data_IF_054181445132
#
_entry.id   IF_054181445132
#
_cell.length_a   1.000
_cell.length_b   1.000
_cell.length_c   1.000
_cell.angle_alpha   90.00
_cell.angle_beta   90.00
_cell.angle_gamma   90.00
#
_symmetry.space_group_name_H-M   'P 1'
#
loop_
_entity.id
_entity.type
_entity.pdbx_description
1 polymer ?
#
# COMPACT_ATOMS: atom_id res chain seq x y z
N UNK A 1 71.58 -58.31 33.83
CA UNK A 1 71.08 -57.15 32.81
C UNK A 1 70.02 -56.57 33.06
N UNK A 2 69.47 -55.09 33.10
CA UNK A 2 68.76 -54.25 33.67
C UNK A 2 68.40 -53.95 32.21
N UNK A 3 67.07 -53.89 31.48
CA UNK A 3 66.60 -53.40 30.34
C UNK A 3 65.52 -52.12 30.84
N UNK A 4 66.90 -51.04 29.96
CA UNK A 4 66.06 -49.71 30.21
C UNK A 4 64.85 -49.53 29.29
N UNK A 5 63.29 -49.11 30.22
CA UNK A 5 62.48 -48.63 29.01
C UNK A 5 62.45 -47.40 28.98
N UNK A 6 62.81 -46.84 27.25
CA UNK A 6 62.45 -45.16 27.27
C UNK A 6 61.05 -45.15 27.21
N UNK A 7 60.61 -43.67 27.88
CA UNK A 7 59.33 -43.59 27.97
C UNK A 7 59.11 -42.25 27.13
N UNK A 8 58.89 -42.78 25.39
CA UNK A 8 59.30 -41.24 24.31
C UNK A 8 57.99 -40.59 24.71
N UNK A 9 58.07 -39.15 25.43
CA UNK A 9 56.98 -38.49 25.45
C UNK A 9 57.25 -37.83 24.11
N UNK A 10 55.94 -37.61 22.93
CA UNK A 10 55.58 -37.31 22.00
C UNK A 10 55.13 -36.14 22.36
N UNK A 11 55.95 -34.82 22.41
CA UNK A 11 54.99 -33.40 22.84
C UNK A 11 54.33 -33.19 21.15
N UNK A 12 52.98 -33.53 21.36
CA UNK A 12 52.20 -33.02 19.88
C UNK A 12 52.15 -30.62 20.14
N UNK A 13 53.13 -30.71 19.70
CA UNK A 13 52.68 -29.11 19.54
C UNK A 13 51.24 -29.04 18.48
N UNK A 14 50.47 -28.74 18.95
CA UNK A 14 49.49 -28.00 18.58
C UNK A 14 49.73 -26.79 17.81
N UNK A 15 49.48 -26.41 16.81
CA UNK A 15 49.57 -24.95 15.53
C UNK A 15 48.57 -24.28 16.58
N UNK A 16 48.75 -23.14 17.32
CA UNK A 16 48.06 -21.89 17.63
C UNK A 16 47.98 -21.54 16.17
N UNK A 17 46.71 -21.94 15.35
CA UNK A 17 46.24 -21.43 14.21
C UNK A 17 45.66 -19.88 14.91
N UNK A 18 46.92 -18.80 15.17
CA UNK A 18 46.01 -17.26 15.02
C UNK A 18 45.14 -16.96 14.21
N UNK A 19 43.38 -16.80 14.56
CA UNK A 19 42.62 -16.48 13.98
C UNK A 19 42.82 -14.81 13.49
N UNK A 20 43.16 -15.23 12.17
CA UNK A 20 43.37 -13.93 11.82
C UNK A 20 41.92 -13.16 11.63
N UNK A 21 41.89 -11.86 12.31
CA UNK A 21 40.74 -11.02 12.14
C UNK A 21 40.29 -11.16 10.44
N UNK A 22 39.51 -11.81 10.45
CA UNK A 22 38.86 -11.83 8.71
C UNK A 22 37.86 -10.57 9.39
N UNK A 23 38.13 -9.31 8.49
CA UNK A 23 37.01 -8.38 8.67
C UNK A 23 35.61 -9.33 8.34
N UNK A 24 35.30 -9.73 8.95
CA UNK A 24 33.16 -9.60 9.23
C UNK A 24 32.63 -8.21 8.02
N UNK A 25 33.01 -8.71 6.79
CA UNK A 25 32.26 -6.89 5.78
C UNK A 25 30.87 -7.62 6.25
N UNK A 26 29.97 -6.97 7.26
CA UNK A 26 28.79 -7.27 7.55
C UNK A 26 27.77 -6.55 6.41
N UNK A 27 28.15 -6.34 5.08
CA UNK A 27 27.47 -5.91 4.18
C UNK A 27 26.44 -6.47 3.29
N UNK A 28 25.94 -7.43 4.14
CA UNK A 28 25.22 -8.57 3.09
C UNK A 28 23.81 -7.48 2.87
N UNK A 29 23.98 -6.66 2.03
CA UNK A 29 23.01 -6.17 1.51
C UNK A 29 22.24 -7.29 0.55
N UNK A 30 21.57 -7.67 1.53
CA UNK A 30 20.15 -8.47 0.97
C UNK A 30 19.84 -7.52 -0.20
N UNK A 31 19.41 -8.06 -1.88
CA UNK A 31 18.84 -7.44 -2.81
C UNK A 31 17.60 -6.78 -2.78
N UNK A 32 17.38 -5.63 -2.20
CA UNK A 32 16.79 -4.80 -2.06
C UNK A 32 15.13 -5.12 -3.42
N UNK A 33 14.29 -5.79 -2.47
CA UNK A 33 12.90 -6.34 -3.09
C UNK A 33 12.51 -5.04 -4.26
N UNK A 34 12.57 -5.78 -5.25
CA UNK A 34 11.82 -4.85 -6.32
C UNK A 34 10.10 -4.34 -6.15
N UNK A 35 9.95 -3.01 -5.76
CA UNK A 35 8.51 -2.63 -5.50
C UNK A 35 7.95 -2.93 -6.50
N UNK A 36 6.60 -3.44 -7.23
CA UNK A 36 6.01 -3.50 -8.10
C UNK A 36 4.50 -2.86 -8.11
N UNK A 37 4.63 -1.64 -9.04
CA UNK A 37 3.72 -1.02 -8.90
C UNK A 37 2.62 -1.00 -10.26
N UNK A 38 1.07 -1.34 -10.03
CA UNK A 38 0.21 -1.19 -11.03
C UNK A 38 -0.66 -0.61 -11.06
N UNK A 39 -0.13 0.51 -12.18
CA UNK A 39 -1.25 1.56 -12.86
C UNK A 39 -2.39 1.59 -14.07
N UNK A 40 -3.16 1.63 -13.36
CA UNK A 40 -4.68 1.85 -13.88
C UNK A 40 -5.10 2.60 -14.73
N UNK A 41 -5.26 2.85 -16.33
CA UNK A 41 -6.15 4.09 -16.75
C UNK A 41 -7.65 3.72 -16.98
N UNK A 42 -8.74 4.70 -16.20
CA UNK A 42 -10.00 4.30 -15.85
C UNK A 42 -10.20 4.18 -17.49
N UNK A 43 -11.27 3.64 -17.52
CA UNK A 43 -12.21 3.02 -18.75
C UNK A 43 -11.16 2.77 -19.94
N UNK A 44 -11.81 3.37 -21.18
CA UNK A 44 -10.72 3.27 -22.48
C UNK A 44 -11.88 2.37 -23.43
N UNK A 45 -11.07 2.87 -25.22
CA UNK A 45 -11.95 1.48 -25.70
C UNK A 45 -13.49 2.19 -26.11
N UNK A 46 -14.63 1.37 -26.19
CA UNK A 46 -15.83 1.75 -25.93
C UNK A 46 -16.13 2.22 -25.02
N UNK A 47 -15.46 2.42 -23.58
CA UNK A 47 -16.44 2.97 -22.43
C UNK A 47 -14.98 4.12 -22.25
N UNK A 48 -15.74 5.79 -22.82
CA UNK A 48 -15.36 7.10 -22.69
C UNK A 48 -14.75 7.38 -21.44
N UNK A 49 -15.20 6.85 -20.16
CA UNK A 49 -15.65 7.28 -19.10
C UNK A 49 -16.67 8.88 -19.50
N UNK A 50 -16.53 10.15 -18.86
CA UNK A 50 -17.50 11.25 -18.40
C UNK A 50 -16.63 11.97 -19.78
N UNK A 51 -17.64 12.16 -20.99
CA UNK A 51 -17.38 12.76 -22.10
C UNK A 51 -18.28 14.73 -21.97
N UNK A 52 -16.74 15.27 -22.28
CA UNK A 52 -17.97 16.73 -21.96
C UNK A 52 -16.98 17.36 -22.64
N UNK A 53 -17.46 18.34 -23.56
CA UNK A 53 -16.95 19.57 -24.46
C UNK A 53 -15.77 18.82 -25.78
N UNK A 54 -16.07 17.68 -26.03
CA UNK A 54 -14.85 16.89 -27.00
C UNK A 54 -13.66 16.78 -26.25
N UNK A 55 -13.99 16.07 -24.73
CA UNK A 55 -12.75 15.60 -23.51
C UNK A 55 -13.41 14.54 -23.14
N UNK A 56 -13.21 13.60 -23.37
CA UNK A 56 -13.09 11.62 -22.83
C UNK A 56 -12.09 11.91 -21.62
N UNK A 57 -12.56 11.25 -20.67
CA UNK A 57 -12.01 10.91 -19.65
C UNK A 57 -10.93 9.95 -19.82
N UNK A 58 -11.51 8.58 -20.46
CA UNK A 58 -10.27 7.46 -21.10
C UNK A 58 -8.74 8.39 -21.42
N UNK A 59 -8.79 9.52 -22.67
CA UNK A 59 -7.75 10.18 -22.80
C UNK A 59 -6.74 10.70 -21.71
N UNK A 60 -7.49 11.41 -21.16
CA UNK A 60 -6.74 11.91 -20.12
C UNK A 60 -6.32 10.92 -18.86
N UNK A 61 -6.68 10.18 -18.20
CA UNK A 61 -6.47 8.97 -17.69
C UNK A 61 -5.12 8.30 -18.12
N UNK A 62 -5.31 7.81 -19.57
CA UNK A 62 -4.22 7.22 -20.15
C UNK A 62 -3.13 7.68 -20.24
N UNK A 63 -3.24 9.16 -20.70
CA UNK A 63 -2.08 10.20 -20.95
C UNK A 63 -1.12 10.70 -19.01
N UNK A 64 -2.46 10.79 -18.32
CA UNK A 64 -1.44 10.96 -16.87
C UNK A 64 -0.87 9.50 -16.44
N UNK A 65 -1.83 8.17 -16.64
CA UNK A 65 -0.83 7.19 -16.22
C UNK A 65 0.50 6.49 -17.27
N UNK A 66 0.53 7.16 -18.48
CA UNK A 66 1.94 6.76 -19.04
C UNK A 66 2.83 7.88 -18.77
N UNK A 67 2.31 9.00 -18.13
CA UNK A 67 4.15 10.09 -18.10
C UNK A 67 4.18 9.41 -16.60
N UNK A 68 3.11 9.17 -15.68
CA UNK A 68 3.48 9.26 -14.05
C UNK A 68 4.53 7.36 -14.19
N UNK A 69 3.70 6.36 -15.12
CA UNK A 69 5.09 5.21 -15.41
C UNK A 69 6.23 5.45 -15.75
N UNK A 70 6.56 6.42 -17.05
CA UNK A 70 7.64 6.60 -17.34
C UNK A 70 8.49 7.97 -16.35
N UNK A 71 8.31 7.99 -15.54
CA UNK A 71 8.94 8.85 -13.97
C UNK A 71 9.24 7.60 -13.12
N UNK A 72 8.30 6.69 -12.90
CA UNK A 72 8.78 5.34 -12.39
C UNK A 72 9.38 4.33 -13.01
N UNK A 73 9.39 4.20 -14.17
CA UNK A 73 10.43 3.32 -14.68
C UNK A 73 12.38 3.76 -14.87
N UNK A 74 12.01 5.25 -14.58
CA UNK A 74 13.48 5.40 -13.92
C UNK A 74 14.03 5.63 -12.94
N UNK A 75 13.05 4.47 -12.48
CA UNK A 75 13.84 3.80 -11.05
C UNK A 75 13.79 2.37 -11.00
N UNK A 76 15.71 1.76 -10.87
CA UNK A 76 15.88 0.46 -10.87
C UNK A 76 14.98 -0.45 -9.84
N UNK A 77 14.65 0.03 -8.80
CA UNK A 77 13.77 -0.64 -7.83
C UNK A 77 12.35 -0.50 -7.77
N UNK A 78 11.89 -0.26 -9.17
CA UNK A 78 9.97 0.07 -9.15
C UNK A 78 10.41 -0.13 -10.27
N UNK A 79 9.31 -2.10 -10.17
CA UNK A 79 8.72 -2.18 -11.46
C UNK A 79 7.24 -1.80 -11.67
N UNK A 80 6.49 -1.50 -12.94
CA UNK A 80 5.90 -0.99 -13.59
C UNK A 80 4.54 -1.85 -13.80
N UNK A 81 3.75 -1.75 -13.94
CA UNK A 81 2.65 -2.72 -14.82
C UNK A 81 1.97 -2.40 -14.78
N UNK A 82 1.26 -1.75 -16.42
CA UNK A 82 0.20 -0.81 -16.78
C UNK A 82 -0.87 -2.20 -16.75
N UNK A 83 -2.05 -1.61 -16.70
CA UNK A 83 -3.48 -2.48 -16.78
C UNK A 83 -3.64 -1.80 -19.09
N UNK A 84 -3.55 -1.19 -19.29
CA UNK A 84 -3.19 -0.43 -20.60
C UNK A 84 -1.96 0.46 -20.87
N UNK A 85 -1.47 0.46 -22.11
CA UNK A 85 -1.18 1.25 -22.75
C UNK A 85 -1.28 2.53 -23.52
N UNK A 86 -2.52 1.76 -24.41
CA UNK A 86 -3.44 2.18 -25.35
C UNK A 86 -4.42 2.59 -25.37
N UNK A 87 -5.56 2.75 -26.18
CA UNK A 87 -7.08 3.12 -25.76
C UNK A 87 -7.43 1.75 -26.00
N UNK A 88 -7.76 0.81 -25.66
CA UNK A 88 -7.88 -0.25 -25.47
C UNK A 88 -9.22 -0.51 -24.10
N UNK A 89 -10.29 -1.45 -24.21
CA UNK A 89 -11.39 -1.38 -23.29
C UNK A 89 -10.84 -2.70 -22.71
N UNK A 90 -10.66 -2.46 -21.03
CA UNK A 90 -10.45 -3.47 -19.94
C UNK A 90 -12.04 -3.35 -19.32
N UNK A 91 -11.53 -4.97 -18.82
CA UNK A 91 -13.30 -5.52 -17.99
C UNK A 91 -12.53 -5.21 -16.38
N UNK A 92 -13.54 -4.55 -15.02
CA UNK A 92 -12.66 -4.10 -14.40
C UNK A 92 -12.04 -5.74 -13.37
N UNK A 93 -12.56 -6.74 -14.01
CA UNK A 93 -11.72 -8.40 -13.07
C UNK A 93 -10.47 -7.80 -13.75
N UNK A 94 -10.08 -7.90 -15.20
CA UNK A 94 -9.18 -7.86 -16.28
C UNK A 94 -7.77 -6.90 -15.29
N UNK A 95 -8.28 -5.68 -15.12
CA UNK A 95 -7.23 -4.94 -14.57
C UNK A 95 -6.97 -5.74 -13.10
N UNK A 96 -8.02 -6.29 -12.35
CA UNK A 96 -7.44 -7.16 -10.88
C UNK A 96 -6.75 -8.03 -10.88
N UNK A 97 -6.78 -8.72 -12.21
CA UNK A 97 -6.00 -10.00 -12.44
C UNK A 97 -4.86 -10.15 -12.43
N UNK A 98 -4.56 -8.71 -13.51
CA UNK A 98 -3.23 -8.07 -14.21
C UNK A 98 -2.88 -7.50 -12.47
N UNK A 99 -3.21 -6.64 -12.03
CA UNK A 99 -2.42 -6.46 -10.57
C UNK A 99 -2.43 -7.63 -9.40
N UNK A 100 -3.40 -8.71 -9.31
CA UNK A 100 -2.89 -9.90 -8.46
C UNK A 100 -1.96 -11.04 -8.81
N UNK A 101 -1.82 -11.20 -10.45
CA UNK A 101 -0.75 -12.02 -10.69
C UNK A 101 0.07 -11.39 -11.10
N UNK A 102 0.61 -10.11 -11.11
CA UNK A 102 1.79 -9.70 -11.33
C UNK A 102 2.48 -9.10 -9.42
N UNK A 103 1.58 -9.81 -8.73
CA UNK A 103 1.95 -9.85 -7.31
C UNK A 103 1.97 -7.99 -6.77
N UNK A 104 1.26 -7.69 -7.06
CA UNK A 104 2.03 -5.98 -6.93
C UNK A 104 1.60 -5.64 -5.67
N UNK A 105 2.86 -4.50 -5.21
CA UNK A 105 2.91 -3.88 -3.73
C UNK A 105 1.58 -2.71 -3.75
N UNK A 106 1.35 -2.06 -4.85
CA UNK A 106 0.29 -1.57 -4.93
C UNK A 106 -0.43 -1.13 -6.18
N UNK A 107 -1.36 -0.96 -6.20
CA UNK A 107 -2.47 -0.49 -7.37
C UNK A 107 -3.07 1.04 -7.28
N UNK A 108 -2.62 1.58 -8.59
CA UNK A 108 -3.36 3.03 -8.85
C UNK A 108 -4.26 3.08 -10.14
N UNK A 109 -5.09 3.34 -9.68
CA UNK A 109 -6.21 3.41 -10.47
C UNK A 109 -6.25 5.31 -10.73
N UNK A 110 -5.96 5.50 -12.14
CA UNK A 110 -6.05 7.05 -12.38
C UNK A 110 -7.56 6.96 -13.28
N UNK A 111 -8.53 8.35 -12.39
CA UNK A 111 -9.87 8.77 -13.24
C UNK A 111 -9.97 10.17 -13.02
N UNK A 112 -11.09 10.65 -13.69
CA UNK A 112 -11.89 11.95 -13.46
C UNK A 112 -13.51 12.28 -13.19
N UNK A 113 -13.04 12.94 -12.08
CA UNK A 113 -14.42 13.13 -11.57
C UNK A 113 -15.30 13.72 -12.37
N UNK A 114 -16.83 13.60 -12.04
CA UNK A 114 -18.08 14.00 -12.71
C UNK A 114 -19.18 14.69 -11.55
N UNK A 115 -19.60 15.68 -11.26
CA UNK A 115 -20.88 15.86 -10.96
C UNK A 115 -22.02 16.50 -11.63
N UNK A 116 -23.28 16.62 -11.11
CA UNK A 116 -24.01 17.07 -11.82
C UNK A 116 -24.44 19.02 -11.81
N UNK A 117 -23.36 19.15 -10.62
CA UNK A 117 -23.35 20.72 -9.76
C UNK A 117 -22.31 21.15 -11.11
N UNK A 118 -21.65 21.76 -12.25
CA UNK A 118 -20.87 22.39 -12.66
C UNK A 118 -19.92 22.96 -11.77
N UNK A 119 -19.67 23.26 -10.34
CA UNK A 119 -19.63 24.34 -9.65
C UNK A 119 -18.61 22.96 -8.71
N UNK A 120 -18.66 21.79 -8.57
CA UNK A 120 -17.91 21.27 -8.54
C UNK A 120 -16.41 20.91 -8.65
N UNK A 121 -15.50 20.89 -7.58
CA UNK A 121 -14.37 21.19 -8.16
C UNK A 121 -13.05 20.40 -6.87
N UNK A 122 -11.99 20.28 -7.35
CA UNK A 122 -11.15 19.58 -6.31
C UNK A 122 -11.03 17.96 -6.92
N UNK A 123 -9.63 17.20 -6.02
CA UNK A 123 -9.61 16.11 -6.37
C UNK A 123 -10.03 15.39 -5.09
N UNK A 124 -10.33 13.69 -5.02
CA UNK A 124 -10.63 13.24 -3.91
C UNK A 124 -9.84 11.86 -4.53
N UNK A 125 -9.36 10.94 -3.16
CA UNK A 125 -8.39 9.64 -3.30
C UNK A 125 -9.61 8.69 -2.87
N UNK A 126 -10.11 7.53 -3.32
CA UNK A 126 -10.94 6.42 -3.11
C UNK A 126 -10.26 5.42 -2.57
N UNK A 127 -10.31 4.99 -1.98
CA UNK A 127 -10.00 3.16 -0.71
C UNK A 127 -11.11 2.27 -0.79
N UNK A 128 -10.53 1.09 -0.80
CA UNK A 128 -11.74 0.01 -0.09
C UNK A 128 -12.77 0.91 0.93
N UNK A 129 -14.27 0.56 0.96
CA UNK A 129 -14.77 0.75 1.92
C UNK A 129 -16.45 -0.08 1.78
N UNK A 130 -16.61 -0.79 3.17
CA UNK A 130 -17.54 -2.13 3.38
C UNK A 130 -18.27 -1.05 3.39
N UNK A 131 -18.78 -0.13 4.00
CA UNK A 131 -20.26 0.33 4.60
C UNK A 131 -20.69 1.68 3.42
N UNK A 132 -21.61 1.81 3.16
CA UNK A 132 -22.87 2.57 2.44
C UNK A 132 -22.75 4.04 3.09
N UNK A 133 -22.15 5.14 2.47
CA UNK A 133 -22.11 6.77 2.58
C UNK A 133 -22.89 6.99 1.39
N UNK A 134 -24.28 7.68 1.35
CA UNK A 134 -25.21 7.51 0.54
C UNK A 134 -24.10 8.76 -0.11
N UNK A 135 -23.63 9.77 0.44
CA UNK A 135 -23.16 10.61 -0.59
C UNK A 135 -21.77 10.48 -1.04
N UNK A 136 -21.66 9.03 -1.01
CA UNK A 136 -20.26 7.95 -2.37
C UNK A 136 -21.24 7.42 -3.38
N UNK A 137 -22.61 7.14 -3.18
CA UNK A 137 -23.10 6.77 -4.06
C UNK A 137 -22.98 6.80 -5.46
N UNK A 138 -22.84 8.28 -5.89
CA UNK A 138 -22.94 8.82 -7.63
C UNK A 138 -21.76 8.07 -7.73
N UNK A 139 -20.57 8.39 -7.28
CA UNK A 139 -19.23 8.05 -7.98
C UNK A 139 -19.06 6.49 -8.29
N UNK A 140 -19.45 5.48 -7.49
CA UNK A 140 -19.41 4.38 -7.28
C UNK A 140 -19.92 4.07 -8.54
N UNK A 141 -21.47 4.08 -8.94
CA UNK A 141 -22.55 3.73 -9.19
C UNK A 141 -21.75 3.91 -10.74
N UNK A 142 -21.65 5.26 -10.97
CA UNK A 142 -20.70 5.53 -12.31
C UNK A 142 -19.47 5.07 -12.39
N UNK A 143 -18.76 4.72 -11.75
CA UNK A 143 -17.11 3.82 -11.54
C UNK A 143 -17.49 2.25 -12.02
N UNK A 144 -18.56 1.73 -11.59
CA UNK A 144 -18.90 0.49 -11.52
C UNK A 144 -19.97 -0.09 -12.85
N UNK A 145 -20.15 1.25 -13.37
CA UNK A 145 -21.71 0.86 -14.42
C UNK A 145 -20.98 0.10 -15.69
N UNK A 146 -19.59 0.12 -15.82
CA UNK A 146 -18.76 -0.33 -16.78
C UNK A 146 -19.18 -1.63 -17.00
N UNK A 147 -19.29 -2.38 -15.63
CA UNK A 147 -19.42 -3.82 -15.13
C UNK A 147 -20.54 -4.25 -16.33
N UNK A 148 -21.85 -3.19 -16.80
CA UNK A 148 -22.69 -3.55 -17.83
C UNK A 148 -22.62 -3.84 -19.09
N UNK A 149 -21.58 -3.27 -19.22
CA UNK A 149 -20.44 -3.31 -20.60
C UNK A 149 -19.60 -4.53 -20.92
N UNK A 150 -19.54 -5.59 -19.78
CA UNK A 150 -18.72 -6.65 -19.71
C UNK A 150 -19.64 -7.58 -20.35
N UNK A 151 -18.80 -9.12 -21.11
CA UNK A 151 -19.40 -10.17 -21.60
C UNK A 151 -19.80 -11.16 -19.83
N UNK A 152 -20.91 -12.08 -20.08
CA UNK A 152 -20.70 -12.39 -18.89
C UNK A 152 -20.66 -12.16 -17.75
N UNK A 153 -20.84 -10.87 -17.42
CA UNK A 153 -20.73 -10.06 -16.00
C UNK A 153 -21.39 -10.48 -14.94
N UNK A 154 -22.59 -11.22 -15.10
CA UNK A 154 -23.61 -11.73 -14.02
C UNK A 154 -22.69 -13.25 -12.89
N UNK A 155 -21.75 -14.01 -14.26
CA UNK A 155 -20.90 -14.93 -13.83
C UNK A 155 -19.67 -14.18 -13.06
N UNK A 156 -18.80 -13.38 -13.71
CA UNK A 156 -17.95 -12.35 -13.05
C UNK A 156 -18.05 -12.14 -11.71
N UNK A 157 -19.28 -11.64 -11.94
CA UNK A 157 -19.69 -10.54 -10.60
C UNK A 157 -20.76 -11.17 -9.58
N UNK A 158 -20.62 -12.46 -9.40
CA UNK A 158 -21.82 -13.43 -8.71
C UNK A 158 -22.22 -12.28 -7.41
N UNK A 159 -23.46 -12.12 -7.06
CA UNK A 159 -23.89 -11.26 -6.34
C UNK A 159 -24.02 -10.10 -6.46
N UNK A 160 -23.36 -9.22 -7.47
CA UNK A 160 -23.48 -7.81 -7.51
C UNK A 160 -24.64 -7.44 -7.92
N UNK A 161 -25.01 -6.35 -7.45
CA UNK A 161 -26.37 -5.62 -7.58
C UNK A 161 -25.75 -4.36 -8.16
N UNK A 162 -26.26 -3.49 -9.03
CA UNK A 162 -25.89 -2.16 -9.64
C UNK A 162 -26.00 -0.69 -9.18
N UNK A 163 -27.26 -1.34 -8.42
CA UNK A 163 -28.07 -0.73 -7.34
C UNK A 163 -27.35 -0.78 -5.35
N UNK A 164 -26.63 -1.73 -4.91
CA UNK A 164 -25.55 -2.36 -3.87
C UNK A 164 -24.67 -2.58 -4.33
N UNK A 165 -23.38 -1.78 -5.15
CA UNK A 165 -21.77 -1.81 -5.02
C UNK A 165 -21.25 -2.70 -4.32
N UNK A 166 -21.86 -2.78 -2.81
CA UNK A 166 -21.24 -3.35 -1.78
C UNK A 166 -21.50 -4.96 -2.11
N UNK A 167 -22.74 -5.43 -2.44
CA UNK A 167 -22.85 -6.39 -2.84
C UNK A 167 -22.10 -7.45 -3.36
N UNK A 168 -20.75 -7.54 -3.24
CA UNK A 168 -19.99 -8.38 -4.26
C UNK A 168 -19.22 -9.40 -2.79
N UNK A 169 -19.82 -10.62 -2.95
CA UNK A 169 -18.73 -11.59 -2.01
C UNK A 169 -17.03 -11.67 -2.67
N UNK A 170 -16.43 -11.10 -1.93
CA UNK A 170 -15.26 -11.12 -1.46
C UNK A 170 -14.48 -11.73 -0.16
N UNK A 171 -13.24 -11.61 -0.29
CA UNK A 171 -12.41 -11.76 0.80
C UNK A 171 -12.03 -10.63 1.51
N UNK A 172 -13.13 -10.37 2.39
CA UNK A 172 -13.13 -8.95 3.48
C UNK A 172 -11.69 -9.01 4.10
N UNK A 173 -10.94 -10.22 4.70
CA UNK A 173 -9.98 -10.13 5.56
C UNK A 173 -8.96 -9.65 5.19
N UNK A 174 -8.33 -10.05 3.88
CA UNK A 174 -7.25 -9.63 3.03
C UNK A 174 -7.87 -8.09 2.98
N UNK A 175 -8.66 -7.44 2.70
CA UNK A 175 -8.71 -5.92 2.28
C UNK A 175 -8.74 -5.26 3.27
N UNK A 176 -9.24 -5.70 4.78
CA UNK A 176 -8.67 -5.20 6.15
C UNK A 176 -7.13 -4.79 6.62
N UNK A 177 -6.72 -5.76 6.02
CA UNK A 177 -5.31 -5.75 6.14
C UNK A 177 -4.71 -4.70 5.26
N UNK A 178 -5.17 -3.98 4.18
CA UNK A 178 -4.43 -3.05 3.28
C UNK A 178 -4.97 -1.49 3.38
N UNK A 179 -5.77 -1.75 4.81
CA UNK A 179 -7.15 -0.44 4.39
C UNK A 179 -6.13 0.53 5.06
N UNK A 180 -5.69 0.84 6.05
CA UNK A 180 -4.70 1.62 6.11
C UNK A 180 -3.43 2.00 5.21
N UNK A 181 -3.01 0.82 4.48
CA UNK A 181 -1.72 1.27 3.78
C UNK A 181 -2.44 2.07 2.44
N UNK A 182 -4.10 1.56 2.19
CA UNK A 182 -3.95 2.37 0.70
C UNK A 182 -4.84 3.96 1.14
N UNK A 183 -4.93 3.73 2.80
CA UNK A 183 -5.30 5.17 3.12
C UNK A 183 -4.55 6.48 3.50
N UNK A 184 -3.13 6.04 3.85
CA UNK A 184 -1.61 6.51 3.45
C UNK A 184 -1.37 6.84 2.06
N UNK A 185 -0.86 5.83 0.84
CA UNK A 185 -0.71 6.26 -0.12
C UNK A 185 -1.55 7.33 -0.87
N UNK A 186 -3.47 7.03 -0.10
CA UNK A 186 -4.33 8.27 -0.72
C UNK A 186 -4.08 9.45 -0.02
N UNK A 187 -4.02 9.64 1.29
CA UNK A 187 -3.52 10.92 1.83
C UNK A 187 -2.15 11.35 1.86
N UNK A 188 -1.03 10.92 0.98
CA UNK A 188 -0.09 11.53 0.34
C UNK A 188 -0.58 11.85 -1.13
N UNK A 189 -1.48 11.16 -1.94
CA UNK A 189 -1.52 12.20 -3.03
C UNK A 189 -2.69 13.33 -3.36
N UNK A 190 -3.26 13.30 -1.90
CA UNK A 190 -4.39 14.08 -1.74
C UNK A 190 -3.62 15.91 -1.35
N UNK A 191 -2.66 15.43 -0.29
CA UNK A 191 -1.72 16.66 0.40
C UNK A 191 -0.66 16.98 -1.13
N UNK A 192 -0.31 16.15 -1.59
CA UNK A 192 0.32 16.72 -3.05
C UNK A 192 -0.45 17.59 -4.27
N UNK A 193 -1.70 16.77 -4.06
CA UNK A 193 -2.41 17.69 -5.06
C UNK A 193 -2.97 19.28 -4.49
N UNK A 194 -2.52 19.05 -2.77
CA UNK A 194 -3.06 20.47 -2.31
C UNK A 194 -1.50 21.47 -2.81
N UNK A 195 -1.31 20.50 -2.17
CA UNK A 195 0.40 21.59 -1.65
C UNK A 195 1.25 22.06 -3.48
N UNK A 196 1.36 21.12 -4.21
CA UNK A 196 1.44 21.06 -5.31
C UNK A 196 0.86 21.72 -6.29
N UNK A 197 -0.47 21.74 -6.53
CA UNK A 197 -1.29 22.00 -7.86
C UNK A 197 -2.36 23.05 -7.28
N UNK A 198 -2.53 23.25 -5.88
CA UNK A 198 -3.31 24.76 -5.39
C UNK A 198 -4.75 24.01 -5.77
N UNK A 199 -4.90 22.70 -6.01
CA UNK A 199 -6.50 22.07 -6.09
C UNK A 199 -7.36 21.83 -4.71
N UNK A 200 -8.46 21.63 -4.68
CA UNK A 200 -8.97 21.65 -3.78
C UNK A 200 -8.74 20.02 -3.02
N UNK A 201 -8.53 19.98 -1.68
CA UNK A 201 -8.24 18.50 -1.39
C UNK A 201 -9.36 18.00 -0.51
N UNK A 202 -10.90 16.75 -1.08
CA UNK A 202 -11.87 16.87 -0.95
C UNK A 202 -11.83 15.47 0.18
N UNK A 203 -10.32 14.62 0.43
CA UNK A 203 -9.89 13.70 1.18
C UNK A 203 -9.57 12.47 1.05
N UNK A 204 -9.50 11.54 1.40
CA UNK A 204 -9.60 10.06 1.54
C UNK A 204 -10.71 9.75 1.73
N UNK A 205 -11.58 8.88 0.85
CA UNK A 205 -12.96 7.89 1.19
C UNK A 205 -12.42 6.78 0.94
N UNK A 206 -14.01 6.14 1.86
CA UNK A 206 -14.21 4.65 1.50
C UNK A 206 -15.28 4.76 0.80
N UNK A 207 -15.34 3.39 -0.44
CA UNK A 207 -16.64 3.06 -1.29
C UNK A 207 -16.45 1.99 -1.53
N UNK A 208 -17.37 1.10 -2.55
CA UNK A 208 -17.41 -0.26 -2.67
C UNK A 208 -16.91 -0.05 -4.38
N UNK A 209 -16.29 0.28 -4.56
CA UNK A 209 -15.36 0.31 -6.28
C UNK A 209 -14.78 -1.40 -6.03
N UNK A 210 -15.13 -1.52 -7.78
CA UNK A 210 -15.75 -3.12 -7.88
C UNK A 210 -13.60 -3.77 -8.09
N UNK A 211 -13.31 -2.63 -9.03
CA UNK A 211 -11.22 -2.94 -9.34
C UNK A 211 -10.66 -3.08 -7.87
N UNK A 212 -11.11 -1.86 -7.27
CA UNK A 212 -10.82 -1.95 -5.62
C UNK A 212 -10.85 -3.29 -4.71
N UNK A 213 -11.99 -3.69 -4.54
CA UNK A 213 -12.29 -4.85 -4.02
C UNK A 213 -11.91 -5.87 -4.86
N UNK A 214 -11.52 -6.19 -5.96
CA UNK A 214 -11.02 -7.52 -6.70
C UNK A 214 -9.27 -7.16 -6.80
N UNK A 215 -8.92 -5.76 -5.85
CA UNK A 215 -7.55 -6.39 -6.20
C UNK A 215 -6.92 -6.50 -4.51
N UNK A 216 -6.12 -7.80 -4.58
CA UNK A 216 -5.07 -8.23 -3.36
C UNK A 216 -3.87 -7.43 -2.76
N UNK A 217 -3.66 -5.81 -2.74
CA UNK A 217 -2.97 -5.25 -1.96
C UNK A 217 -3.43 -3.71 -2.25
N UNK A 218 -2.70 -3.04 -1.37
CA UNK A 218 -2.99 -1.73 -0.95
C UNK A 218 -3.16 -1.40 -2.84
N UNK A 219 -4.36 -0.28 -2.70
CA UNK A 219 -4.70 -0.05 -3.72
C UNK A 219 -5.84 1.46 -3.65
N UNK A 220 -6.05 2.19 -4.65
CA UNK A 220 -6.19 3.60 -4.63
C UNK A 220 -6.92 3.65 -6.05
N UNK A 221 -7.94 4.74 -5.83
CA UNK A 221 -8.62 5.22 -7.44
C UNK A 221 -8.62 6.87 -7.21
N UNK A 222 -7.68 7.53 -8.00
CA UNK A 222 -7.68 8.83 -7.79
C UNK A 222 -8.46 9.77 -9.00
N UNK A 223 -9.62 10.42 -8.57
CA UNK A 223 -10.10 11.36 -9.19
C UNK A 223 -9.44 12.27 -8.97
N UNK A 224 -9.02 12.50 -9.92
CA UNK A 224 -7.99 13.94 -10.73
C UNK A 224 -8.35 15.56 -10.35
N UNK A 225 -9.96 15.07 -10.17
CA UNK A 225 -10.38 16.65 -10.64
C UNK A 225 -12.04 16.53 -11.74
N UNK A 226 -12.59 17.40 -11.47
CA UNK A 226 -14.21 17.33 -12.18
C UNK A 226 -14.16 17.69 -13.98
N UNK A 227 -14.44 16.81 -14.23
CA UNK A 227 -14.51 17.10 -16.15
C UNK A 227 -15.46 18.08 -16.16
N UNK A 228 -16.93 18.11 -15.50
CA UNK A 228 -17.93 18.61 -15.60
C UNK A 228 -17.40 20.23 -15.35
N UNK A 229 -16.49 20.58 -14.42
CA UNK A 229 -15.72 22.18 -13.98
C UNK A 229 -15.27 22.63 -14.93
N UNK A 230 -15.68 23.62 -16.22
CA UNK A 230 -14.51 24.18 -16.67
C UNK A 230 -13.37 24.49 -16.65
N UNK A 231 -13.13 24.82 -15.47
CA UNK A 231 -11.80 24.95 -14.89
C UNK A 231 -10.79 23.77 -14.76
N UNK A 232 -11.10 23.02 -13.98
CA UNK A 232 -10.36 21.92 -13.76
C UNK A 232 -10.45 21.12 -15.13
N UNK A 233 -11.40 21.27 -15.88
CA UNK A 233 -11.22 20.41 -17.85
C UNK A 233 -10.12 20.87 -17.99
N UNK A 234 -10.39 22.54 -18.07
CA UNK A 234 -8.73 23.19 -19.19
C UNK A 234 -8.09 22.72 -18.81
N UNK A 235 -7.51 22.62 -17.10
CA UNK A 235 -6.10 22.38 -16.59
C UNK A 235 -5.98 20.85 -16.99
N UNK A 236 -7.05 19.47 -16.59
CA UNK A 236 -6.70 17.82 -17.06
C UNK A 236 -6.74 17.85 -18.57
N UNK A 237 -7.17 18.58 -19.41
CA UNK A 237 -6.72 18.51 -20.81
C UNK A 237 -5.81 19.26 -20.92
N UNK A 238 -4.78 20.20 -20.58
CA UNK A 238 -3.47 21.11 -20.55
C UNK A 238 -2.40 19.69 -20.55
N UNK A 239 -1.57 19.99 -21.35
CA UNK A 239 -0.68 18.89 -21.04
C UNK A 239 0.68 19.29 -20.18
N UNK A 240 0.39 20.45 -19.59
CA UNK A 240 1.41 20.66 -18.81
C UNK A 240 0.04 20.69 -17.05
N UNK A 241 -0.77 20.51 -17.33
CA UNK A 241 -1.81 19.90 -16.15
C UNK A 241 -1.66 18.57 -15.98
N UNK A 242 -1.42 17.83 -16.87
CA UNK A 242 -1.12 16.14 -17.10
C UNK A 242 -0.31 15.92 -16.37
N UNK A 243 1.24 16.32 -17.26
CA UNK A 243 2.78 16.71 -16.34
C UNK A 243 2.33 16.87 -14.84
N UNK A 244 1.72 17.71 -14.55
CA UNK A 244 1.68 18.45 -13.04
C UNK A 244 1.00 17.04 -11.96
N UNK A 245 -0.38 16.37 -12.51
CA UNK A 245 -0.92 15.43 -11.63
C UNK A 245 -0.16 14.37 -12.11
N UNK A 246 0.79 13.70 -12.76
CA UNK A 246 1.18 12.98 -12.92
C UNK A 246 2.45 12.55 -11.78
N UNK A 247 3.04 13.79 -11.89
CA UNK A 247 4.31 14.17 -10.89
C UNK A 247 3.84 14.09 -9.49
N UNK A 248 2.79 14.81 -9.27
CA UNK A 248 2.03 14.43 -7.78
C UNK A 248 1.78 13.32 -7.16
N UNK A 249 1.21 12.67 -8.19
CA UNK A 249 1.24 11.17 -7.88
C UNK A 249 2.72 10.53 -7.53
N UNK A 250 3.36 10.54 -8.72
CA UNK A 250 4.90 10.00 -8.57
C UNK A 250 5.59 9.95 -7.53
N UNK A 251 5.38 11.52 -6.54
CA UNK A 251 6.02 11.69 -5.67
C UNK A 251 5.23 11.03 -4.23
N UNK A 252 4.02 10.75 -4.81
CA UNK A 252 3.30 10.09 -3.41
C UNK A 252 3.88 8.85 -3.35
N UNK A 253 3.96 8.26 -4.53
CA UNK A 253 4.07 6.84 -4.84
C UNK A 253 5.64 6.32 -4.52
N UNK A 254 6.51 7.30 -4.26
CA UNK A 254 7.74 7.46 -3.71
C UNK A 254 8.20 7.47 -2.50
N UNK A 255 7.37 8.14 -1.75
CA UNK A 255 6.95 8.64 -0.45
C UNK A 255 6.45 7.67 0.19
N UNK A 256 4.97 6.87 -0.05
CA UNK A 256 4.83 5.56 0.14
C UNK A 256 5.60 4.17 0.17
N UNK A 257 6.47 4.71 -1.40
CA UNK A 257 7.58 3.38 -1.30
C UNK A 257 8.91 3.31 -0.33
N UNK A 258 9.29 4.49 -0.14
CA UNK A 258 10.22 4.55 1.12
C UNK A 258 9.58 4.28 2.41
N UNK A 259 8.66 4.23 2.70
CA UNK A 259 7.97 4.53 4.18
C UNK A 259 7.77 2.62 4.28
N UNK A 260 7.96 2.17 3.26
CA UNK A 260 8.03 0.27 2.72
C UNK A 260 9.34 -0.35 3.16
N UNK A 261 10.41 0.80 2.49
CA UNK A 261 11.29 0.03 2.54
C UNK A 261 12.00 0.45 3.94
N UNK A 262 11.42 1.23 4.84
CA UNK A 262 12.15 1.84 6.34
C UNK A 262 11.64 0.29 7.49
N UNK A 263 9.85 -0.14 6.67
CA UNK A 263 9.76 -1.09 7.41
C UNK A 263 10.61 -2.72 7.44
N UNK A 264 11.49 -2.41 6.29
CA UNK A 264 11.97 -4.06 5.76
C UNK A 264 13.56 -4.06 6.30
N UNK A 265 13.94 -2.89 7.08
CA UNK A 265 15.17 -2.96 7.55
C UNK A 265 15.43 -4.16 8.69
N UNK A 266 16.39 -5.20 8.58
CA UNK A 266 16.67 -5.80 9.66
C UNK A 266 17.51 -5.29 10.23
N UNK A 267 17.05 -4.83 11.72
CA UNK A 267 18.07 -4.41 12.66
C UNK A 267 19.41 -5.43 12.60
N UNK A 268 19.98 -4.99 12.30
CA UNK A 268 21.37 -6.34 12.56
C UNK A 268 21.47 -6.14 14.17
N UNK A 269 21.59 -7.46 14.11
CA UNK A 269 22.30 -7.63 15.68
C UNK A 269 23.68 -7.10 16.00
N UNK A 270 23.71 -5.91 16.44
CA UNK A 270 25.02 -5.53 16.46
C UNK A 270 25.67 -6.71 17.98
N UNK A 271 26.86 -7.40 17.36
CA UNK A 271 27.18 -8.34 18.17
C UNK A 271 27.44 -8.04 19.64
N UNK A 272 26.88 -9.20 20.50
CA UNK A 272 27.23 -8.74 22.29
C UNK A 272 28.33 -8.02 22.47
N UNK A 273 28.70 -6.96 22.97
CA UNK A 273 29.86 -6.55 24.15
C UNK A 273 29.35 -5.32 24.21
N UNK A 274 28.78 -5.45 25.93
CA UNK A 274 28.34 -4.37 26.76
C UNK A 274 27.39 -4.08 26.31
N UNK A 275 26.70 -4.21 27.51
CA UNK A 275 24.94 -3.67 27.76
C UNK A 275 25.07 -2.37 27.42
N UNK A 276 24.55 -1.57 26.44
CA UNK A 276 24.41 0.55 26.54
C UNK A 276 23.91 0.22 27.85
N UNK A 277 23.63 1.26 28.38
CA UNK A 277 22.82 1.56 29.63
C UNK A 277 21.65 2.06 29.09
N UNK A 278 20.52 1.37 29.27
CA UNK A 278 19.16 2.17 29.15
C UNK A 278 19.13 3.36 29.39
N UNK A 279 18.98 3.78 28.13
CA UNK A 279 19.06 6.05 28.01
C UNK A 279 17.49 6.01 28.74
N UNK A 280 17.75 6.50 29.79
CA UNK A 280 16.75 7.23 30.20
C UNK A 280 16.50 8.12 29.80
N UNK A 281 15.18 8.38 28.90
CA UNK A 281 14.75 9.02 28.10
C UNK A 281 13.57 9.31 26.76
N UNK A 282 13.64 7.68 26.33
CA UNK A 282 12.57 7.70 25.25
C UNK A 282 11.45 6.56 26.13
N UNK A 283 10.20 7.39 26.40
CA UNK A 283 9.25 6.92 26.42
C UNK A 283 8.16 6.36 25.72
N UNK A 284 8.71 5.45 24.86
CA UNK A 284 8.84 4.79 23.40
C UNK A 284 8.39 3.55 23.79
N UNK A 285 7.08 3.48 23.55
CA UNK A 285 6.00 1.97 23.28
C UNK A 285 6.03 1.98 21.72
N UNK A 286 6.92 0.41 21.20
CA UNK A 286 6.30 -0.50 20.46
C UNK A 286 5.00 -1.20 20.10
N UNK A 287 4.35 -1.42 19.28
CA UNK A 287 3.28 -2.02 18.63
C UNK A 287 3.11 -3.11 17.50
N UNK A 288 2.62 -3.77 17.10
CA UNK A 288 2.90 -4.14 16.04
C UNK A 288 1.27 -3.99 15.29
N UNK A 289 1.39 -3.50 14.45
CA UNK A 289 -0.14 -2.73 14.01
C UNK A 289 -0.64 -4.27 12.94
N UNK A 290 -1.63 -5.09 13.37
CA UNK A 290 -1.92 -6.23 12.08
C UNK A 290 -3.17 -5.94 11.28
N UNK A 291 -4.00 -5.16 11.64
CA UNK A 291 -4.90 -4.94 10.71
C UNK A 291 -5.48 -3.20 10.77
N UNK A 292 -6.79 -2.71 10.05
CA UNK A 292 -7.34 -1.99 10.01
C UNK A 292 -8.96 -1.93 9.20
N UNK A 293 -9.70 -1.57 10.18
CA UNK A 293 -11.06 -1.90 9.76
C UNK A 293 -12.50 -0.95 9.99
N UNK A 294 -13.10 -0.47 9.14
CA UNK A 294 -14.66 0.36 9.99
C UNK A 294 -15.56 -0.95 10.57
N UNK A 295 -15.05 -2.07 10.38
CA UNK A 295 -15.91 -2.68 11.17
C UNK A 295 -15.26 -2.91 12.43
N UNK A 296 -16.23 -2.60 13.62
CA UNK A 296 -15.35 -3.07 15.00
C UNK A 296 -15.35 -4.76 15.01
N UNK A 297 -13.92 -5.40 15.33
CA UNK A 297 -14.11 -6.57 15.58
C UNK A 297 -13.71 -6.79 17.48
N UNK A 298 -14.26 -7.35 18.10
CA UNK A 298 -13.23 -7.70 19.81
C UNK A 298 -11.90 -7.65 19.27
N UNK A 299 -11.24 -7.21 20.49
CA UNK A 299 -10.05 -7.07 20.33
C UNK A 299 -9.42 -8.60 21.10
N UNK A 300 -9.82 -9.57 20.72
CA UNK A 300 -9.39 -11.19 21.58
C UNK A 300 -8.53 -11.65 20.79
N UNK A 301 -7.84 -12.27 20.87
CA UNK A 301 -7.08 -12.82 19.90
C UNK A 301 -7.45 -14.48 19.11
N UNK A 302 -8.26 -14.88 19.51
CA UNK A 302 -9.63 -15.56 18.68
C UNK A 302 -9.92 -15.07 17.43
N UNK A 303 -9.70 -14.05 17.53
CA UNK A 303 -10.28 -12.80 16.38
C UNK A 303 -9.02 -12.98 15.22
N UNK A 304 -7.88 -12.76 15.70
CA UNK A 304 -6.39 -12.47 15.50
C UNK A 304 -5.42 -13.80 15.38
N UNK A 305 -6.31 -15.02 14.94
CA UNK A 305 -5.23 -16.35 15.04
C UNK A 305 -4.45 -16.16 15.65
N UNK A 306 -5.16 -16.10 17.36
CA UNK A 306 -4.18 -16.55 18.27
C UNK A 306 -3.17 -15.63 18.39
N UNK A 307 -3.23 -13.96 18.03
CA UNK A 307 -2.37 -13.16 18.50
C UNK A 307 -2.17 -13.02 20.18
N UNK A 308 -0.95 -12.85 21.09
CA UNK A 308 -1.17 -12.24 21.81
C UNK A 308 -1.71 -10.73 22.18
N UNK A 309 -2.20 -10.18 23.46
CA UNK A 309 -2.18 -9.42 23.68
C UNK A 309 -2.89 -7.91 23.03
N UNK A 310 -4.11 -8.52 22.28
CA UNK A 310 -4.78 -7.75 21.35
C UNK A 310 -4.82 -6.11 22.02
N UNK A 311 -4.89 -5.37 21.00
CA UNK A 311 -5.53 -3.81 21.45
C UNK A 311 -5.99 -3.47 20.58
N UNK A 312 -6.94 -2.06 20.60
CA UNK A 312 -7.58 -1.78 19.43
C UNK A 312 -7.76 0.26 19.38
N UNK A 313 -7.61 0.82 18.67
CA UNK A 313 -7.26 2.16 18.76
C UNK A 313 -8.42 2.39 17.44
N UNK A 314 -9.70 3.80 18.19
CA UNK A 314 -10.64 4.31 17.08
C UNK A 314 -9.99 5.69 16.53
N UNK A 315 -9.52 5.90 15.33
CA UNK A 315 -9.00 7.06 14.82
C UNK A 315 -10.06 7.85 13.74
N UNK A 316 -10.76 8.31 14.11
CA UNK A 316 -12.18 8.65 12.53
C UNK A 316 -12.92 7.85 12.90
N UNK A 317 -13.41 6.95 11.91
CA UNK A 317 -14.34 6.11 11.13
C UNK A 317 -13.81 4.77 11.27
N UNK A 318 -12.27 4.49 11.77
CA UNK A 318 -11.72 3.25 11.59
C UNK A 318 -11.09 2.80 12.88
N UNK A 319 -11.14 1.19 12.80
CA UNK A 319 -10.84 0.72 14.00
C UNK A 319 -9.15 -0.09 13.61
N UNK A 320 -7.80 0.21 14.36
CA UNK A 320 -7.01 -0.47 13.93
C UNK A 320 -6.57 -1.66 15.25
N UNK A 321 -6.36 -2.13 15.02
CA UNK A 321 -5.73 -3.40 15.42
C UNK A 321 -4.26 -3.68 16.31
N UNK A 322 -3.63 -3.77 17.24
CA UNK A 322 -2.48 -4.07 17.83
C UNK A 322 -2.32 -5.32 18.63
N UNK A 323 -1.25 -5.69 17.95
CA UNK A 323 -0.63 -7.39 19.04
C UNK A 323 0.87 -6.65 19.87
N UNK A 324 0.93 -7.07 20.97
CA UNK A 324 2.15 -6.59 21.73
C UNK A 324 1.89 -5.34 22.46
N UNK A 325 2.84 -5.27 23.17
CA UNK A 325 3.13 -3.51 23.83
C UNK A 325 4.98 -3.61 24.55
N UNK A 326 5.98 -3.54 23.79
CA UNK A 326 6.89 -3.31 24.18
C UNK A 326 8.16 -2.07 24.42
N UNK A 327 8.88 -2.23 24.97
CA UNK A 327 9.86 -0.95 25.28
C UNK A 327 11.41 -1.21 24.20
N UNK A 328 11.50 -2.30 23.37
CA UNK A 328 12.54 -2.69 23.06
C UNK A 328 12.02 -2.81 21.31
N UNK A 329 12.82 -2.54 20.82
CA UNK A 329 12.44 -2.80 18.71
C UNK A 329 12.77 -4.31 18.70
N UNK A 330 13.76 -4.64 19.30
CA UNK A 330 14.01 -6.60 19.08
C UNK A 330 13.14 -7.31 19.47
N UNK A 331 11.62 -6.79 20.75
CA UNK A 331 10.93 -7.71 21.11
C UNK A 331 10.06 -7.63 19.97
N UNK A 332 9.50 -6.21 19.52
CA UNK A 332 8.49 -5.87 18.29
C UNK A 332 8.95 -6.66 17.08
N UNK A 333 10.07 -6.72 16.76
CA UNK A 333 10.76 -7.44 15.45
C UNK A 333 10.35 -8.85 15.45
N UNK A 334 10.43 -9.50 16.88
CA UNK A 334 10.26 -11.30 16.59
C UNK A 334 8.71 -10.92 16.66
N UNK A 335 7.88 -10.28 17.20
CA UNK A 335 6.27 -10.43 17.20
C UNK A 335 6.12 -9.80 15.79
N UNK A 336 6.47 -9.00 14.89
CA UNK A 336 6.18 -8.72 13.66
C UNK A 336 6.36 -10.00 12.86
N UNK A 337 7.75 -10.63 12.70
CA UNK A 337 8.02 -11.72 11.96
C UNK A 337 6.25 -13.07 12.14
N UNK A 338 6.49 -12.96 13.90
CA UNK A 338 5.65 -14.15 14.12
C UNK A 338 3.83 -13.91 13.61
N UNK A 339 3.97 -12.50 13.68
CA UNK A 339 2.15 -12.00 13.08
C UNK A 339 2.08 -12.49 10.86
N UNK A 340 3.34 -11.74 10.38
CA UNK A 340 3.28 -12.19 9.01
C UNK A 340 3.14 -13.51 8.65
N UNK A 341 3.76 -14.50 9.55
CA UNK A 341 4.08 -16.33 9.55
C UNK A 341 2.76 -16.57 9.69
N UNK A 342 1.78 -16.17 10.47
CA UNK A 342 0.41 -16.35 10.79
C UNK A 342 -0.49 -15.77 9.77
N UNK A 343 0.30 -14.90 8.64
CA UNK A 343 -0.50 -14.73 7.47
C UNK A 343 -1.10 -13.28 7.72
N UNK A 344 -0.36 -12.21 8.53
CA UNK A 344 -0.34 -10.79 8.79
C UNK A 344 0.85 -9.83 7.81
N UNK A 345 0.67 -10.35 6.35
CA UNK A 345 2.16 -10.03 5.27
C UNK A 345 2.17 -8.32 5.62
N UNK A 346 1.17 -7.27 5.77
CA UNK A 346 1.27 -6.36 6.04
C UNK A 346 1.64 -5.42 7.26
N UNK A 347 1.89 -6.43 7.92
CA UNK A 347 2.36 -6.20 9.78
C UNK A 347 3.35 -5.37 9.50
N UNK A 348 3.37 -4.01 10.48
CA UNK A 348 4.10 -3.31 10.99
C UNK A 348 4.56 -2.68 12.21
N UNK A 349 5.45 -2.18 12.25
CA UNK A 349 5.57 -1.48 13.28
C UNK A 349 5.38 -0.01 13.70
N UNK A 350 4.58 0.40 14.68
CA UNK A 350 4.64 1.30 15.18
C UNK A 350 5.44 1.67 16.66
N UNK A 351 5.89 3.18 16.50
CA UNK A 351 6.38 3.55 18.00
C UNK A 351 5.36 4.72 18.88
N UNK A 352 5.19 5.02 19.66
CA UNK A 352 4.37 5.53 20.21
C UNK A 352 5.53 6.36 21.21
N UNK A 353 5.32 7.92 20.97
CA UNK A 353 6.54 8.73 21.63
C UNK A 353 6.06 9.83 21.89
N UNK A 354 5.32 10.18 23.05
CA UNK A 354 4.28 11.12 23.63
C UNK A 354 2.77 11.47 23.82
N UNK A 355 2.35 10.11 22.88
CA UNK A 355 1.12 9.92 23.01
C UNK A 355 1.19 10.13 21.25
N UNK A 356 1.38 10.55 20.23
CA UNK A 356 1.95 9.90 19.05
C UNK A 356 2.36 9.23 18.40
N UNK A 357 1.49 8.43 17.47
CA UNK A 357 1.95 6.92 16.72
C UNK A 357 2.56 7.63 15.59
N UNK A 358 3.71 6.86 15.09
CA UNK A 358 4.58 6.87 14.15
C UNK A 358 4.63 5.70 13.58
N UNK A 359 4.56 5.25 12.57
CA UNK A 359 4.94 4.20 11.91
C UNK A 359 6.63 4.22 11.59
N UNK A 360 7.29 3.11 12.29
CA UNK A 360 8.46 2.84 11.73
C UNK A 360 8.62 2.29 10.56
#
# INVERSE_FOLDING_TARGET
>A
MKTKIYLIIVLLSIPIISLANIPIDSTKVTDKKVFTVVLDAGHGGKDSGKYVAQTAEKDIALKVVQLLGKQLESHKDIKVVYTRTTDKFLELYQRADIANNSKADLFVSVHCNAAAATAAKGNETWVLGIHRNAANLEVVQRENSVILLEENYKEKYVGFDPNDPSSFATNLMIQEEYLDNSIEMGANVQSRFQKQLNRKNRGVKQAGFAVLRLSYMPSVLIETGFLTNKEERTFLRSSSGQKKVANSIYVAVLDYQKNRDINLFEVEQVGTSEAAPAAAGNNAVYKVQISASSNMLEAKSYNFKSLPEISREKEGGIYRYFTGNFYSLKEVLDLKEKAIAKGYTSAFIVVYENGERRRL
#
